data_IF_013435684151
#
_entry.id   IF_013435684151
#
_cell.length_a   1.000
_cell.length_b   1.000
_cell.length_c   1.000
_cell.angle_alpha   90.00
_cell.angle_beta   90.00
_cell.angle_gamma   90.00
#
_symmetry.space_group_name_H-M   'P 1'
#
loop_
_entity.id
_entity.type
_entity.pdbx_description
1 polymer ?
#
# COMPACT_ATOMS: atom_id res chain seq x y z
N UNK A 1 6.11 -8.15 3.78
CA UNK A 1 6.18 -6.72 4.32
C UNK A 1 5.01 -6.43 3.64
N UNK A 2 4.10 -5.79 4.77
CA UNK A 2 2.69 -5.08 4.63
C UNK A 2 3.29 -3.87 3.69
N UNK A 3 2.00 -3.03 3.36
CA UNK A 3 2.45 -1.70 2.34
C UNK A 3 2.64 -0.67 3.90
N UNK A 4 3.25 -0.02 3.58
CA UNK A 4 3.94 1.06 4.72
C UNK A 4 2.56 2.48 4.65
N UNK A 5 2.50 3.32 6.24
CA UNK A 5 2.22 4.09 6.09
C UNK A 5 2.76 4.86 5.42
N UNK A 6 2.75 6.28 4.29
CA UNK A 6 3.49 7.44 3.56
C UNK A 6 2.67 8.58 3.54
N UNK A 7 3.70 9.33 3.96
CA UNK A 7 3.32 10.83 3.54
C UNK A 7 3.15 10.89 2.07
N UNK A 8 2.08 12.42 2.13
CA UNK A 8 1.69 12.66 0.33
C UNK A 8 2.89 12.86 -0.46
N UNK A 9 3.90 12.85 -0.28
CA UNK A 9 5.05 12.96 -0.68
C UNK A 9 5.93 11.34 -1.58
N UNK A 10 5.57 10.43 -0.92
CA UNK A 10 5.42 9.13 -1.36
C UNK A 10 6.65 8.27 -0.36
N UNK A 11 7.00 9.34 0.52
CA UNK A 11 7.61 8.42 1.61
C UNK A 11 7.44 8.18 2.81
N UNK A 12 7.70 6.55 3.20
CA UNK A 12 7.14 5.91 4.52
C UNK A 12 7.36 6.92 5.49
N UNK A 13 6.30 6.87 6.35
CA UNK A 13 6.17 7.27 7.91
C UNK A 13 6.30 5.90 8.85
N UNK A 14 5.60 5.04 8.37
CA UNK A 14 5.76 3.73 9.15
C UNK A 14 4.98 2.56 8.61
N UNK A 15 5.27 1.52 9.46
CA UNK A 15 5.33 -0.10 9.17
C UNK A 15 4.51 -0.70 9.60
N UNK A 16 3.47 -1.31 9.89
CA UNK A 16 2.67 -2.36 10.57
C UNK A 16 3.59 -3.48 10.51
N UNK A 17 3.43 -4.43 12.15
CA UNK A 17 4.15 -5.88 12.23
C UNK A 17 3.62 -6.35 11.40
N UNK A 18 4.38 -7.75 10.53
CA UNK A 18 3.63 -8.97 9.51
C UNK A 18 2.71 -9.81 10.30
N UNK A 19 1.76 -9.69 9.19
CA UNK A 19 0.90 -10.97 9.80
C UNK A 19 1.05 -12.30 8.90
N UNK A 20 0.92 -13.11 9.63
CA UNK A 20 0.93 -14.80 9.74
C UNK A 20 0.65 -15.10 8.14
N UNK A 21 1.53 -16.09 7.20
CA UNK A 21 0.49 -16.22 6.00
C UNK A 21 0.68 -15.98 4.72
N UNK A 22 0.07 -16.33 4.25
CA UNK A 22 -0.41 -15.75 2.53
C UNK A 22 -1.63 -15.54 2.42
N UNK A 23 -2.12 -14.44 3.49
CA UNK A 23 -3.46 -13.95 4.01
C UNK A 23 -3.96 -12.83 2.71
N UNK A 24 -4.79 -13.20 2.17
CA UNK A 24 -5.52 -11.98 1.32
C UNK A 24 -5.52 -10.53 2.12
N UNK A 25 -5.36 -9.49 0.85
CA UNK A 25 -4.96 -7.94 1.59
C UNK A 25 -6.61 -7.74 2.13
N UNK A 26 -7.70 -7.93 1.64
CA UNK A 26 -8.90 -7.61 2.38
C UNK A 26 -9.28 -8.39 3.14
N UNK A 27 -8.94 -10.04 3.61
CA UNK A 27 -8.89 -10.56 4.46
C UNK A 27 -7.96 -9.94 5.77
N UNK A 28 -6.97 -9.58 6.06
CA UNK A 28 -6.05 -8.74 6.74
C UNK A 28 -6.84 -7.34 7.27
N UNK A 29 -7.28 -6.57 5.72
CA UNK A 29 -8.20 -5.21 6.54
C UNK A 29 -9.25 -5.65 7.14
N UNK A 30 -10.08 -6.62 6.76
CA UNK A 30 -11.49 -7.14 7.50
C UNK A 30 -11.02 -7.39 8.93
N UNK A 31 -10.29 -7.84 9.16
CA UNK A 31 -9.62 -8.71 10.11
C UNK A 31 -9.41 -7.78 11.65
N UNK A 32 -9.37 -6.06 11.05
CA UNK A 32 -9.52 -5.06 12.01
C UNK A 32 -10.63 -4.34 11.94
N UNK A 33 -11.60 -4.62 12.55
CA UNK A 33 -12.94 -3.98 12.37
C UNK A 33 -12.98 -2.49 12.07
N UNK A 34 -12.65 -1.79 12.73
CA UNK A 34 -12.69 0.04 12.50
C UNK A 34 -11.46 0.36 11.51
N UNK A 35 -10.66 -0.71 10.64
CA UNK A 35 -9.90 0.37 9.79
C UNK A 35 -10.72 0.56 8.11
N UNK A 36 -11.72 0.04 7.70
CA UNK A 36 -12.27 0.57 6.56
C UNK A 36 -13.28 1.88 6.76
N UNK A 37 -13.75 1.95 8.35
CA UNK A 37 -14.76 2.69 8.82
C UNK A 37 -14.14 3.83 9.01
N UNK A 38 -12.78 3.87 9.41
CA UNK A 38 -11.32 4.94 10.07
C UNK A 38 -11.10 5.58 8.43
N UNK A 39 -10.84 4.66 7.52
CA UNK A 39 -10.88 4.84 6.65
C UNK A 39 -11.97 5.89 5.58
N UNK A 40 -13.33 5.72 5.92
CA UNK A 40 -14.17 6.12 5.26
C UNK A 40 -14.28 7.08 5.89
N UNK A 41 -14.05 7.53 7.58
CA UNK A 41 -14.12 8.76 8.16
C UNK A 41 -13.52 9.73 7.83
N UNK A 42 -12.12 9.69 7.88
CA UNK A 42 -10.91 10.41 7.64
C UNK A 42 -10.72 11.02 6.30
N UNK A 43 -11.23 10.58 5.25
CA UNK A 43 -11.24 10.88 3.94
C UNK A 43 -12.17 11.97 3.58
N UNK A 44 -12.27 12.78 3.58
CA UNK A 44 -13.33 13.93 3.11
C UNK A 44 -13.50 14.02 1.29
N UNK A 45 -14.60 14.74 1.16
CA UNK A 45 -15.11 14.15 -0.03
C UNK A 45 -13.96 14.57 -1.35
N UNK A 46 -13.11 15.53 -0.93
CA UNK A 46 -12.10 16.21 -1.90
C UNK A 46 -11.06 15.23 -2.14
N UNK A 47 -10.85 14.05 -1.36
CA UNK A 47 -9.61 12.95 -1.54
C UNK A 47 -10.08 11.40 -1.27
N UNK A 48 -9.49 10.72 -2.61
CA UNK A 48 -10.17 9.80 -2.87
C UNK A 48 -9.64 8.73 -2.32
N UNK A 49 -10.30 7.76 -2.17
CA UNK A 49 -9.48 6.66 -1.14
C UNK A 49 -9.14 5.43 -1.76
N UNK A 50 -8.28 5.47 -2.47
CA UNK A 50 -7.26 4.18 -3.67
C UNK A 50 -6.80 3.01 -3.40
N UNK A 51 -7.43 2.23 -4.09
CA UNK A 51 -7.07 0.92 -3.54
C UNK A 51 -6.60 -0.06 -4.85
N UNK A 52 -5.60 -0.97 -4.79
CA UNK A 52 -6.05 -1.61 -5.60
C UNK A 52 -6.68 -2.64 -6.05
N UNK A 53 -7.14 -3.81 -7.25
CA UNK A 53 -7.66 -4.48 -7.69
C UNK A 53 -8.01 -6.28 -6.53
N UNK A 54 -7.08 -5.89 -5.64
CA UNK A 54 -7.24 -6.67 -4.45
C UNK A 54 -8.11 -6.96 -3.58
N UNK A 55 -8.36 -5.22 -3.35
CA UNK A 55 -9.69 -5.00 -2.77
C UNK A 55 -11.12 -4.39 -3.36
N UNK A 56 -11.52 -5.38 -4.44
CA UNK A 56 -12.43 -5.78 -5.50
C UNK A 56 -13.79 -5.53 -4.36
N UNK A 57 -13.65 -6.45 -3.75
CA UNK A 57 -14.32 -6.42 -2.48
C UNK A 57 -15.31 -5.56 -1.39
N UNK A 58 -14.00 -3.87 -1.54
CA UNK A 58 -14.45 -2.71 -0.82
C UNK A 58 -14.96 -1.71 -1.74
N UNK A 59 -15.53 -2.10 -2.77
CA UNK A 59 -15.35 -1.18 -3.77
C UNK A 59 -16.44 -0.08 -3.71
N UNK A 60 -17.77 -0.23 -2.24
CA UNK A 60 -18.85 0.56 -1.70
C UNK A 60 -17.56 1.85 -0.51
N UNK A 61 -16.19 1.50 -0.03
CA UNK A 61 -15.33 2.16 0.86
C UNK A 61 -14.07 2.50 -0.15
N UNK A 62 -13.77 1.82 -0.82
CA UNK A 62 -12.40 2.28 -1.85
C UNK A 62 -13.14 2.49 -3.33
N UNK A 63 -12.53 3.56 -4.24
CA UNK A 63 -12.02 3.76 -5.46
C UNK A 63 -11.01 2.14 -5.76
N UNK A 64 -11.45 1.58 -6.46
CA UNK A 64 -10.92 0.26 -7.15
C UNK A 64 -10.52 0.52 -8.75
N UNK A 65 -9.30 0.16 -9.16
CA UNK A 65 -9.75 0.46 -10.57
C UNK A 65 -10.13 -0.38 -11.21
N UNK A 66 -10.83 -0.47 -12.75
CA UNK A 66 -12.01 -0.95 -13.46
C UNK A 66 -10.83 -2.17 -14.16
N UNK A 67 -11.60 -3.54 -13.45
CA UNK A 67 -11.34 -4.37 -13.52
C UNK A 67 -11.87 -4.66 -15.53
N UNK A 68 -11.03 -5.60 -15.77
CA UNK A 68 -10.32 -5.77 -17.49
C UNK A 68 -11.63 -7.35 -17.45
N UNK A 69 -12.73 -7.05 -18.38
CA UNK A 69 -13.91 -7.91 -18.23
C UNK A 69 -13.48 -9.28 -19.01
N UNK A 70 -13.56 -10.52 -18.69
CA UNK A 70 -13.14 -11.88 -19.46
C UNK A 70 -13.47 -11.64 -20.97
N UNK A 71 -12.15 -11.75 -22.16
CA UNK A 71 -12.59 -11.76 -23.53
C UNK A 71 -12.80 -10.70 -24.12
N UNK A 72 -12.63 -9.25 -23.26
CA UNK A 72 -12.77 -8.08 -23.63
C UNK A 72 -11.47 -7.21 -23.48
N UNK A 73 -11.64 -6.38 -24.41
CA UNK A 73 -10.66 -4.95 -23.52
C UNK A 73 -11.03 -4.07 -22.85
N UNK A 74 -10.43 -2.87 -22.07
CA UNK A 74 -10.90 -1.65 -21.91
C UNK A 74 -11.16 -0.57 -22.50
N UNK A 75 -12.56 -0.20 -22.51
CA UNK A 75 -12.45 1.51 -23.58
C UNK A 75 -11.15 1.83 -23.44
N UNK A 76 -11.14 2.71 -24.44
CA UNK A 76 -10.42 3.68 -23.66
C UNK A 76 -10.44 4.79 -22.73
N UNK A 77 -11.39 5.35 -22.13
CA UNK A 77 -11.73 6.42 -21.48
C UNK A 77 -11.10 5.57 -20.24
N UNK A 78 -12.17 3.96 -19.67
CA UNK A 78 -11.08 2.93 -18.70
C UNK A 78 -10.21 2.84 -18.49
N UNK A 79 -9.13 3.00 -19.50
CA UNK A 79 -8.08 3.12 -19.81
C UNK A 79 -7.26 4.26 -18.88
N UNK A 80 -7.31 5.54 -19.70
CA UNK A 80 -7.38 6.22 -19.27
C UNK A 80 -7.78 6.59 -17.76
N UNK A 81 -9.05 6.60 -17.18
CA UNK A 81 -9.27 6.24 -15.64
C UNK A 81 -8.29 5.40 -14.67
N UNK A 82 -8.17 4.36 -15.47
CA UNK A 82 -6.79 3.16 -14.66
C UNK A 82 -5.54 3.60 -14.69
N UNK A 83 -5.04 4.59 -15.96
CA UNK A 83 -4.00 5.65 -15.54
C UNK A 83 -3.85 6.36 -15.06
N UNK A 84 -4.59 6.84 -14.66
CA UNK A 84 -5.23 8.02 -13.34
C UNK A 84 -5.19 7.74 -11.67
N UNK A 85 -6.04 6.33 -11.80
CA UNK A 85 -5.65 5.89 -10.88
C UNK A 85 -4.17 5.40 -10.30
N UNK A 86 -3.46 4.63 -11.01
CA UNK A 86 -2.09 3.97 -10.88
C UNK A 86 -1.87 5.37 -10.63
N UNK A 87 -1.18 6.46 -11.35
CA UNK A 87 -0.68 7.52 -11.28
C UNK A 87 -0.58 7.87 -9.48
N UNK A 88 -1.96 8.25 -9.15
CA UNK A 88 -2.37 8.73 -7.89
C UNK A 88 -1.32 7.81 -6.98
N UNK A 89 -2.31 6.21 -6.94
CA UNK A 89 -1.42 5.32 -6.16
C UNK A 89 0.28 5.30 -6.50
N UNK A 90 0.85 5.91 -7.55
CA UNK A 90 2.46 5.20 -7.08
C UNK A 90 3.20 5.92 -6.48
N UNK A 91 2.39 6.68 -5.31
CA UNK A 91 3.49 7.25 -4.36
C UNK A 91 3.12 6.50 -3.14
N UNK A 92 2.09 5.60 -3.32
CA UNK A 92 2.43 4.39 -1.85
C UNK A 92 2.95 3.25 -2.50
N UNK A 93 3.20 3.15 -3.58
CA UNK A 93 3.91 1.95 -4.04
C UNK A 93 5.66 2.13 -4.23
N UNK A 94 6.01 4.02 -4.32
CA UNK A 94 7.03 4.81 -3.98
C UNK A 94 7.78 4.41 -2.81
N UNK A 95 7.12 4.71 -1.49
CA UNK A 95 7.28 3.96 -0.52
C UNK A 95 7.88 2.73 0.07
N UNK A 96 7.14 1.48 -0.84
CA UNK A 96 7.52 0.46 -0.43
C UNK A 96 9.33 0.17 -1.68
N UNK A 97 8.80 1.04 -2.98
CA UNK A 97 10.00 0.83 -3.70
C UNK A 97 11.31 1.68 -2.89
N UNK A 98 11.01 2.65 -2.33
CA UNK A 98 12.56 3.00 -1.48
C UNK A 98 12.71 2.50 -0.32
N UNK A 99 11.92 1.61 0.17
CA UNK A 99 12.40 0.83 1.40
C UNK A 99 13.49 -0.45 0.62
N UNK A 100 12.95 -0.99 -0.43
CA UNK A 100 13.22 -2.20 -0.92
C UNK A 100 14.53 -2.03 -1.99
N UNK A 101 14.70 -0.65 -2.45
CA UNK A 101 15.90 -0.26 -3.01
C UNK A 101 17.25 0.58 -2.57
N UNK A 102 17.13 1.13 -1.45
CA UNK A 102 17.72 1.60 -0.58
C UNK A 102 18.33 0.04 0.38
N UNK A 103 17.73 -0.53 1.13
CA UNK A 103 18.10 -1.42 1.57
C UNK A 103 18.00 -3.36 1.08
N UNK A 104 18.87 -3.41 0.47
CA UNK A 104 18.91 -5.24 -0.81
C UNK A 104 18.57 -6.27 0.63
N UNK A 105 19.14 -5.86 1.95
CA UNK A 105 18.55 -7.30 2.81
C UNK A 105 16.79 -7.21 2.56
N UNK A 106 15.92 -6.15 2.40
CA UNK A 106 14.29 -6.08 2.65
C UNK A 106 14.23 -6.90 0.93
N UNK A 107 14.84 -6.57 0.02
CA UNK A 107 14.71 -8.17 -1.43
C UNK A 107 15.13 -9.41 -1.62
N UNK A 108 16.73 -9.86 -0.27
CA UNK A 108 17.00 -11.24 -0.18
C UNK A 108 16.45 -11.62 0.87
N UNK A 109 15.81 -11.11 1.17
CA UNK A 109 15.32 -12.20 3.04
C UNK A 109 14.98 -13.13 2.85
N UNK A 110 15.68 -14.53 3.35
CA UNK A 110 15.15 -15.80 3.07
C UNK A 110 14.73 -16.56 4.49
N UNK A 111 14.80 -15.25 5.93
CA UNK A 111 14.68 -16.17 6.47
C UNK A 111 13.61 -16.07 7.29
N UNK A 112 12.54 -16.34 8.46
CA UNK A 112 11.29 -16.20 8.89
C UNK A 112 10.47 -15.08 8.41
N UNK A 113 9.36 -14.87 8.30
CA UNK A 113 8.36 -14.11 7.96
C UNK A 113 8.37 -13.37 8.72
N UNK A 114 8.03 -13.96 9.87
CA UNK A 114 7.65 -13.19 11.33
C UNK A 114 8.92 -12.12 12.08
N UNK A 115 9.70 -12.63 11.42
CA UNK A 115 11.44 -11.75 11.96
C UNK A 115 11.54 -10.90 11.07
N UNK A 116 10.84 -10.06 9.71
CA UNK A 116 11.10 -9.57 8.92
C UNK A 116 10.47 -8.10 9.57
N UNK A 117 9.60 -7.88 10.38
CA UNK A 117 9.38 -6.92 10.39
C UNK A 117 10.14 -5.80 11.25
N UNK A 118 11.05 -6.16 12.02
CA UNK A 118 12.41 -5.69 12.87
C UNK A 118 12.98 -5.06 11.88
N UNK A 119 13.16 -5.60 10.99
CA UNK A 119 14.79 -5.83 9.81
C UNK A 119 13.93 -4.29 9.31
N UNK A 120 12.10 -4.57 8.57
CA UNK A 120 11.70 -3.52 7.88
C UNK A 120 11.48 -2.21 9.13
N UNK A 121 11.40 -2.24 10.31
CA UNK A 121 11.33 -1.12 11.26
C UNK A 121 12.59 -0.30 11.17
N UNK A 122 13.67 -1.25 11.28
CA UNK A 122 15.19 -0.70 11.28
C UNK A 122 15.68 0.11 9.88
N UNK A 123 15.12 -0.56 9.20
CA UNK A 123 15.28 -0.18 7.06
C UNK A 123 14.57 1.25 7.49
N UNK A 124 13.57 1.55 7.99
CA UNK A 124 12.35 2.82 7.90
C UNK A 124 13.17 3.69 8.59
N UNK A 125 13.41 3.74 10.43
CA UNK A 125 14.90 4.15 10.65
C UNK A 125 15.83 4.79 10.37
N UNK A 126 16.82 4.24 9.70
CA UNK A 126 17.99 4.35 8.72
C UNK A 126 17.76 5.00 7.72
N UNK A 127 16.54 5.22 7.06
CA UNK A 127 15.71 5.50 5.79
C UNK A 127 15.72 7.47 6.15
N UNK A 128 14.67 7.69 7.41
CA UNK A 128 14.91 8.65 8.04
C UNK A 128 15.97 9.71 8.49
N UNK A 129 17.00 8.95 8.70
CA UNK A 129 18.05 9.50 9.41
C UNK A 129 18.99 10.20 8.05
N UNK A 130 18.95 9.40 7.08
CA UNK A 130 20.29 9.47 6.01
C UNK A 130 19.07 10.81 5.12
N UNK A 131 17.91 10.75 5.32
CA UNK A 131 16.97 12.02 4.64
C UNK A 131 16.63 12.49 5.74
N UNK A 132 17.09 13.17 7.29
CA UNK A 132 17.39 13.83 7.83
C UNK A 132 15.20 14.79 8.17
N UNK A 133 14.88 13.50 8.29
CA UNK A 133 13.57 13.52 8.62
C UNK A 133 14.05 12.67 10.15
N UNK A 134 13.59 14.18 11.30
CA UNK A 134 13.11 13.70 12.40
C UNK A 134 11.59 13.27 12.67
N UNK A 135 12.32 12.11 13.13
CA UNK A 135 10.89 11.25 13.78
C UNK A 135 10.23 11.85 14.88
#
# INVERSE_FOLDING_TARGET
MNPPVTAPDGRPLWTSPVRPGREHDTTAARADPDLLARIADWVDDGHPRLADLGYEGEADILRIPIKKPTGSDLNPDQQADNAVHGALRCLGERANSLLKTTFKALRRYRGCPLGIGDIVAAALLLLHHEHCRTT
#
